data_IF_705359771763
#
_entry.id   IF_705359771763
#
_cell.length_a   1.000
_cell.length_b   1.000
_cell.length_c   1.000
_cell.angle_alpha   90.00
_cell.angle_beta   90.00
_cell.angle_gamma   90.00
#
_symmetry.space_group_name_H-M   'P 1'
#
loop_
_entity.id
_entity.type
_entity.pdbx_description
1 polymer ?
#
# COMPACT_ATOMS: atom_id res chain seq x y z
N UNK A 1 24.94 -8.66 20.39
CA UNK A 1 26.32 -8.68 19.20
C UNK A 1 26.62 -9.91 18.90
N UNK A 2 27.17 -10.26 17.50
CA UNK A 2 27.21 -11.24 17.08
C UNK A 2 28.41 -10.77 16.19
N UNK A 3 30.13 -11.38 16.65
CA UNK A 3 31.18 -11.17 15.60
C UNK A 3 31.61 -11.57 14.99
N UNK A 4 31.06 -13.28 14.70
CA UNK A 4 31.46 -14.04 13.57
C UNK A 4 30.95 -13.88 12.61
N UNK A 5 31.16 -14.61 10.91
CA UNK A 5 30.22 -14.60 9.96
C UNK A 5 29.26 -15.90 10.41
N UNK A 6 27.61 -15.23 9.80
CA UNK A 6 26.61 -15.31 10.15
C UNK A 6 25.81 -15.92 8.52
N UNK A 7 25.80 -17.25 8.64
CA UNK A 7 25.11 -18.06 7.46
C UNK A 7 23.94 -19.02 7.53
N UNK A 8 22.77 -18.51 7.61
CA UNK A 8 21.55 -19.96 7.22
C UNK A 8 20.59 -18.90 6.84
N UNK A 9 19.71 -20.46 6.43
CA UNK A 9 18.26 -20.49 5.94
C UNK A 9 16.92 -19.98 6.56
N UNK A 10 17.65 -20.17 8.04
CA UNK A 10 16.01 -20.08 8.72
C UNK A 10 15.48 -19.07 9.33
N UNK A 11 14.26 -18.82 9.84
CA UNK A 11 13.84 -17.29 10.29
C UNK A 11 14.81 -17.35 11.59
N UNK A 12 15.12 -15.79 11.16
CA UNK A 12 15.60 -14.54 12.54
C UNK A 12 14.09 -13.94 12.48
N UNK A 13 14.40 -13.87 14.23
CA UNK A 13 13.01 -13.11 14.91
C UNK A 13 13.50 -12.21 15.54
N UNK A 14 13.30 -11.02 15.24
CA UNK A 14 13.54 -10.01 16.48
C UNK A 14 12.67 -9.51 16.63
N UNK A 15 12.09 -10.01 18.19
CA UNK A 15 10.81 -9.10 18.99
C UNK A 15 11.41 -8.18 19.57
N UNK A 16 12.69 -7.26 20.25
CA UNK A 16 12.75 -6.62 20.77
C UNK A 16 14.14 -5.80 21.10
N UNK A 17 14.17 -4.66 20.86
CA UNK A 17 15.51 -4.39 21.11
C UNK A 17 16.47 -3.99 19.67
N UNK A 18 18.04 -4.33 19.95
CA UNK A 18 18.64 -4.58 18.56
C UNK A 18 19.94 -5.51 18.14
N UNK A 19 19.57 -5.90 17.24
CA UNK A 19 20.63 -6.89 16.86
C UNK A 19 22.04 -6.32 15.87
N UNK A 20 23.17 -6.74 16.60
CA UNK A 20 24.09 -6.22 15.83
C UNK A 20 25.34 -7.22 15.32
N UNK A 21 25.04 -7.41 13.77
CA UNK A 21 25.96 -8.33 13.11
C UNK A 21 27.40 -7.34 12.95
N UNK A 22 28.31 -7.49 13.82
CA UNK A 22 29.73 -6.54 13.68
C UNK A 22 30.81 -7.28 12.70
N UNK A 23 30.70 -8.61 12.18
CA UNK A 23 31.78 -9.10 11.40
C UNK A 23 31.83 -8.02 10.26
N UNK A 24 32.70 -7.57 9.81
CA UNK A 24 32.85 -7.08 8.08
C UNK A 24 32.58 -7.97 6.99
N UNK A 25 32.87 -9.39 6.88
CA UNK A 25 32.52 -9.95 5.84
C UNK A 25 30.42 -10.18 5.63
N UNK A 26 30.44 -10.53 4.68
CA UNK A 26 28.93 -10.93 4.49
C UNK A 26 28.36 -11.73 5.50
N UNK A 27 26.87 -11.48 5.71
CA UNK A 27 25.92 -11.78 6.40
C UNK A 27 24.87 -12.58 5.63
N UNK A 28 24.79 -14.02 5.35
CA UNK A 28 23.76 -14.29 4.75
C UNK A 28 22.62 -15.21 5.75
N UNK A 29 20.95 -14.45 4.93
CA UNK A 29 20.08 -14.80 6.04
C UNK A 29 18.89 -15.02 5.25
N UNK A 30 17.74 -16.19 5.69
CA UNK A 30 16.72 -16.60 5.46
C UNK A 30 15.79 -15.36 5.43
N UNK A 31 14.32 -15.70 5.94
CA UNK A 31 13.68 -14.90 6.31
C UNK A 31 13.66 -14.24 7.69
N UNK A 32 13.06 -12.92 7.57
CA UNK A 32 13.59 -11.91 9.02
C UNK A 32 12.47 -11.44 9.36
N UNK A 33 11.89 -11.47 10.59
CA UNK A 33 10.80 -10.67 11.19
C UNK A 33 11.10 -9.86 11.85
N UNK A 34 10.73 -8.69 12.16
CA UNK A 34 11.46 -7.63 13.28
C UNK A 34 9.71 -6.76 13.86
N UNK A 35 9.97 -7.23 15.14
CA UNK A 35 8.59 -6.63 16.08
C UNK A 35 8.73 -4.96 15.65
N UNK A 36 7.55 -4.16 16.55
CA UNK A 36 7.70 -3.20 16.87
C UNK A 36 9.30 -2.63 17.54
N UNK A 37 9.60 -1.37 17.11
CA UNK A 37 10.90 -0.38 17.36
C UNK A 37 11.86 -1.66 17.71
N UNK A 38 11.96 -2.90 16.82
CA UNK A 38 13.50 -3.11 16.71
C UNK A 38 14.21 -2.31 15.62
N UNK A 39 15.32 -3.03 15.09
CA UNK A 39 17.00 -2.54 14.61
C UNK A 39 17.76 -4.34 14.23
N UNK A 40 17.89 -4.07 13.16
CA UNK A 40 19.21 -4.96 12.57
C UNK A 40 19.86 -4.15 12.44
N UNK A 41 21.26 -4.33 12.04
CA UNK A 41 22.12 -3.77 11.66
C UNK A 41 23.15 -4.76 11.20
N UNK A 42 23.64 -4.81 10.06
CA UNK A 42 25.20 -5.56 9.64
C UNK A 42 26.89 -4.42 9.53
N UNK A 43 27.85 -4.67 9.77
CA UNK A 43 29.26 -3.86 9.60
C UNK A 43 29.15 -4.33 8.09
N UNK A 44 28.67 -5.48 7.59
CA UNK A 44 29.39 -6.17 6.32
C UNK A 44 28.05 -5.94 4.92
N UNK A 45 28.41 -6.72 4.19
CA UNK A 45 26.92 -7.02 3.16
C UNK A 45 25.84 -8.09 3.87
N UNK A 46 24.63 -7.97 3.46
CA UNK A 46 23.26 -8.86 3.56
C UNK A 46 22.84 -8.97 2.84
N UNK A 47 23.17 -10.99 2.74
CA UNK A 47 22.42 -11.13 1.43
C UNK A 47 21.43 -11.80 1.82
N UNK A 48 20.60 -11.71 1.72
CA UNK A 48 19.29 -13.03 1.06
C UNK A 48 18.85 -14.39 0.25
N UNK A 49 18.55 -15.19 1.05
CA UNK A 49 18.10 -15.91 0.46
C UNK A 49 16.85 -15.96 -0.63
N UNK A 50 17.38 -16.35 -1.82
CA UNK A 50 16.19 -16.55 -2.90
C UNK A 50 14.86 -16.62 -2.34
N UNK A 51 13.89 -15.78 -2.91
CA UNK A 51 12.65 -15.40 -2.44
C UNK A 51 12.38 -15.66 -0.42
N UNK A 52 13.17 -14.82 -0.27
CA UNK A 52 13.04 -14.59 1.42
C UNK A 52 11.63 -14.11 1.41
N UNK A 53 11.29 -13.74 2.73
CA UNK A 53 10.16 -12.84 3.57
C UNK A 53 10.79 -12.11 4.30
N UNK A 54 11.06 -10.39 4.23
CA UNK A 54 11.10 -10.01 5.32
C UNK A 54 9.72 -9.34 5.66
N UNK A 55 9.55 -9.58 6.95
CA UNK A 55 8.07 -9.19 7.80
C UNK A 55 8.38 -7.83 8.67
N UNK A 56 8.20 -6.65 8.17
CA UNK A 56 9.28 -5.60 9.32
C UNK A 56 8.09 -4.70 10.13
N UNK A 57 7.87 -4.25 10.97
CA UNK A 57 6.88 -3.51 11.70
C UNK A 57 7.79 -1.98 10.91
N UNK A 58 6.54 -1.22 10.58
CA UNK A 58 7.08 0.65 10.17
C UNK A 58 7.77 1.30 11.20
N UNK A 59 8.10 1.01 12.10
CA UNK A 59 8.68 1.15 13.25
C UNK A 59 10.20 0.75 13.52
N UNK A 60 10.36 -0.40 12.74
CA UNK A 60 11.45 -1.12 12.43
C UNK A 60 12.64 -1.19 11.43
N UNK A 61 13.74 -1.35 11.60
CA UNK A 61 14.88 -0.96 10.34
C UNK A 61 16.10 -2.03 10.31
N UNK A 62 16.25 -2.04 9.20
CA UNK A 62 17.70 -2.79 8.91
C UNK A 62 18.96 -2.15 8.14
N UNK A 63 19.69 -1.59 8.59
CA UNK A 63 21.02 -0.75 8.59
C UNK A 63 21.78 -1.69 8.00
N UNK A 64 22.42 -2.08 6.53
CA UNK A 64 23.59 -2.66 6.30
C UNK A 64 24.79 -1.56 5.81
N UNK A 65 25.99 -2.01 6.86
CA UNK A 65 27.37 -1.38 6.42
C UNK A 65 27.66 -1.59 5.23
N UNK A 66 27.85 -2.54 4.32
CA UNK A 66 28.13 -3.27 3.06
C UNK A 66 26.82 -3.24 2.00
N UNK A 67 26.91 -3.83 1.33
CA UNK A 67 26.32 -4.26 -0.24
C UNK A 67 24.42 -5.02 0.61
N UNK A 68 23.48 -4.62 0.08
CA UNK A 68 22.35 -5.35 0.54
C UNK A 68 22.15 -6.40 -0.93
N UNK A 69 22.58 -7.85 -0.95
CA UNK A 69 22.23 -8.77 -2.08
C UNK A 69 21.17 -9.40 -1.82
N UNK A 70 20.22 -8.99 -2.37
CA UNK A 70 18.61 -9.81 -2.75
C UNK A 70 18.53 -9.80 -4.10
N UNK A 71 18.06 -10.89 -4.72
CA UNK A 71 17.16 -11.02 -6.10
C UNK A 71 15.20 -10.03 -5.44
N UNK A 72 14.62 -11.33 -6.18
CA UNK A 72 13.34 -10.67 -5.48
C UNK A 72 13.10 -11.25 -4.63
N UNK A 73 12.36 -10.65 -3.75
CA UNK A 73 12.14 -10.89 -1.83
C UNK A 73 10.45 -10.70 -1.59
N UNK A 74 9.50 -10.76 -0.90
CA UNK A 74 9.00 -10.93 -0.29
C UNK A 74 8.76 -9.64 0.79
N UNK A 75 8.01 -8.73 1.15
CA UNK A 75 7.77 -7.96 1.89
C UNK A 75 6.65 -7.71 2.29
N UNK A 76 6.49 -8.18 3.84
CA UNK A 76 5.29 -7.49 4.51
C UNK A 76 5.68 -6.69 5.69
N UNK A 77 4.18 -5.66 5.78
CA UNK A 77 4.35 -4.64 6.94
C UNK A 77 3.86 -4.53 7.47
N UNK A 78 4.00 -4.67 9.00
CA UNK A 78 2.86 -4.60 9.88
C UNK A 78 2.95 -3.03 10.14
N UNK A 79 2.21 -2.98 11.23
CA UNK A 79 1.90 -1.36 11.96
C UNK A 79 0.99 -0.33 11.18
N UNK A 80 0.94 -0.31 9.61
CA UNK A 80 0.52 0.43 8.92
C UNK A 80 -1.03 1.17 9.53
N UNK A 81 -2.21 -0.14 10.32
CA UNK A 81 -2.68 0.86 10.50
C UNK A 81 -2.47 1.36 11.33
N UNK A 82 -1.41 2.14 11.86
CA UNK A 82 -1.28 2.93 13.12
C UNK A 82 -0.34 4.34 12.21
N UNK A 83 -0.78 4.21 10.97
CA UNK A 83 -0.04 5.65 10.58
C UNK A 83 -1.51 6.61 10.03
N UNK A 84 -1.49 7.74 11.03
CA UNK A 84 -2.72 9.03 11.24
C UNK A 84 -1.98 9.80 10.12
N UNK A 85 -0.83 10.16 9.48
CA UNK A 85 -0.57 10.91 9.30
C UNK A 85 0.66 11.17 8.02
N UNK A 86 0.89 11.93 7.12
CA UNK A 86 2.40 11.50 6.27
C UNK A 86 3.57 11.68 6.95
N UNK A 87 4.42 10.91 6.53
CA UNK A 87 6.11 10.40 7.07
C UNK A 87 6.72 9.68 5.87
N UNK A 88 7.88 9.48 6.00
CA UNK A 88 8.69 8.30 5.60
C UNK A 88 9.32 7.41 6.45
N UNK A 89 8.94 6.25 6.33
CA UNK A 89 9.61 5.50 6.79
C UNK A 89 10.75 4.69 6.43
N UNK A 90 12.15 4.90 7.02
CA UNK A 90 12.88 3.96 6.41
C UNK A 90 12.82 2.80 6.87
N UNK A 91 12.77 1.84 5.62
CA UNK A 91 12.83 0.17 6.28
C UNK A 91 13.98 -0.38 5.84
N UNK A 92 14.82 -0.42 5.29
CA UNK A 92 16.18 -1.12 4.45
C UNK A 92 17.33 0.39 3.83
N UNK A 93 18.26 0.57 5.10
CA UNK A 93 19.66 1.49 4.71
C UNK A 93 21.00 0.70 4.10
N UNK A 94 21.48 0.96 2.97
CA UNK A 94 22.51 0.04 2.85
C UNK A 94 23.60 0.92 2.14
N UNK A 95 25.01 0.61 2.07
CA UNK A 95 25.92 1.53 1.42
C UNK A 95 25.49 1.26 -0.20
N UNK A 96 24.84 -0.01 -0.26
CA UNK A 96 24.70 -0.25 -2.33
C UNK A 96 23.84 -1.42 -2.18
N UNK A 97 23.22 -1.19 -3.79
CA UNK A 97 22.28 -3.01 -4.16
C UNK A 97 20.92 -3.28 -3.97
N UNK A 98 20.40 -1.93 -3.18
CA UNK A 98 18.83 -1.81 -2.82
C UNK A 98 18.35 -2.22 -4.44
N UNK A 99 18.56 -1.05 -5.50
CA UNK A 99 18.79 -1.14 -6.75
C UNK A 99 18.53 -2.13 -7.49
N UNK A 100 19.12 -3.13 -7.75
CA UNK A 100 19.52 -4.76 -8.20
C UNK A 100 18.79 -5.56 -7.38
N UNK A 101 17.73 -5.15 -6.24
CA UNK A 101 17.13 -6.48 -5.51
C UNK A 101 15.40 -5.72 -6.00
N UNK A 102 14.63 -6.29 -5.71
CA UNK A 102 13.25 -6.18 -6.24
C UNK A 102 12.14 -6.63 -4.86
N UNK A 103 11.56 -5.68 -4.15
CA UNK A 103 10.72 -5.99 -3.00
C UNK A 103 9.36 -5.91 -3.59
N UNK A 104 8.95 -7.38 -3.72
CA UNK A 104 7.36 -7.55 -3.46
C UNK A 104 6.59 -7.56 -2.54
N UNK A 105 6.00 -6.36 -2.74
CA UNK A 105 4.52 -5.96 -1.57
C UNK A 105 3.12 -6.01 -1.99
N UNK A 106 2.71 -6.61 -1.21
CA UNK A 106 0.76 -7.41 -1.36
C UNK A 106 0.17 -6.31 -0.95
N UNK A 107 0.08 -4.66 -1.48
CA UNK A 107 -1.38 -4.59 -0.59
C UNK A 107 -3.00 -5.01 -0.36
N UNK A 108 -3.07 -6.24 -1.28
CA UNK A 108 -4.08 -6.62 -0.88
C UNK A 108 -4.97 -7.26 0.88
N UNK A 109 -5.32 -6.98 1.70
CA UNK A 109 -5.37 -7.05 3.35
C UNK A 109 -5.07 -5.62 4.05
N UNK A 110 -4.10 -4.57 3.01
CA UNK A 110 -4.14 -3.15 3.76
C UNK A 110 -5.39 -2.70 3.69
N UNK A 111 -5.96 -2.13 5.27
CA UNK A 111 -7.26 -1.42 4.97
C UNK A 111 -6.83 0.16 5.72
N UNK A 112 -5.57 0.67 5.46
CA UNK A 112 -5.05 1.18 6.04
C UNK A 112 -5.95 2.70 6.54
N UNK A 113 -5.23 4.09 6.89
CA UNK A 113 -5.93 5.31 6.60
C UNK A 113 -6.30 6.35 5.39
N UNK A 114 -7.50 6.24 4.48
CA UNK A 114 -7.93 6.16 3.73
C UNK A 114 -7.46 7.70 3.01
N UNK A 115 -7.43 8.65 3.62
CA UNK A 115 -6.67 9.73 3.97
C UNK A 115 -5.48 9.85 3.03
N UNK A 116 -4.64 8.83 3.10
CA UNK A 116 -3.42 8.67 2.75
C UNK A 116 -2.92 8.10 1.85
N UNK A 117 -2.05 7.96 1.23
CA UNK A 117 -1.52 7.18 0.08
C UNK A 117 0.07 6.91 0.41
N UNK A 118 0.11 5.63 0.22
CA UNK A 118 1.22 4.87 0.21
C UNK A 118 2.21 4.22 -0.18
N UNK A 119 3.42 4.46 -0.80
CA UNK A 119 3.97 4.68 -1.84
C UNK A 119 5.65 3.81 -1.21
N UNK A 120 6.20 2.38 -2.03
CA UNK A 120 7.28 2.39 -1.76
C UNK A 120 8.02 2.57 -2.25
N UNK A 121 8.93 3.39 -1.86
CA UNK A 121 10.11 4.30 -2.88
C UNK A 121 11.55 3.09 -2.75
N UNK A 122 12.40 2.73 -3.82
CA UNK A 122 13.47 2.13 -3.52
C UNK A 122 14.70 2.73 -3.99
N UNK A 123 15.77 3.09 -3.33
CA UNK A 123 17.26 3.67 -4.71
C UNK A 123 18.04 2.48 -4.10
N UNK A 124 19.70 2.93 -5.16
CA UNK A 124 20.19 2.11 -4.68
C UNK A 124 21.04 1.91 -3.14
N UNK A 125 20.62 2.96 -1.93
CA UNK A 125 20.91 2.75 -0.68
C UNK A 125 19.68 2.72 0.12
N UNK A 126 18.64 3.26 -0.35
CA UNK A 126 17.28 2.77 0.65
C UNK A 126 16.26 2.26 -0.18
N UNK A 127 15.49 1.64 0.95
CA UNK A 127 13.85 1.49 0.81
C UNK A 127 13.10 1.61 1.30
N UNK A 128 12.06 2.45 1.20
CA UNK A 128 11.21 2.93 2.39
C UNK A 128 9.90 3.26 1.73
N UNK A 129 8.89 3.45 3.39
CA UNK A 129 7.86 3.46 2.44
C UNK A 129 7.36 5.36 2.89
N UNK A 130 6.84 6.01 2.00
CA UNK A 130 6.90 6.87 1.68
C UNK A 130 5.41 7.57 1.93
N UNK A 131 4.88 8.20 2.87
CA UNK A 131 2.97 8.17 3.35
C UNK A 131 2.72 9.67 3.04
N UNK A 132 2.13 10.20 2.15
CA UNK A 132 1.21 11.09 1.38
C UNK A 132 -0.08 11.58 1.84
N UNK A 133 -0.46 12.43 1.86
CA UNK A 133 -2.10 12.99 1.88
C UNK A 133 -2.18 13.15 0.57
N UNK A 134 -3.73 12.14 0.64
CA UNK A 134 -4.23 11.97 -0.68
C UNK A 134 -4.97 13.45 -1.01
N UNK A 135 -4.87 14.42 -0.05
CA UNK A 135 -5.42 15.81 -0.20
C UNK A 135 -6.92 15.65 0.11
N UNK A 136 -7.81 16.57 -0.19
CA UNK A 136 -9.07 16.31 0.37
C UNK A 136 -9.87 15.52 -0.56
N UNK A 137 -10.21 14.54 0.72
CA UNK A 137 -10.63 13.10 -0.21
C UNK A 137 -12.42 13.29 -0.04
N UNK A 138 -13.27 12.68 -0.72
CA UNK A 138 -14.47 12.69 -0.34
C UNK A 138 -14.86 10.95 -0.43
N UNK A 139 -15.73 10.85 1.11
CA UNK A 139 -15.61 9.23 1.25
C UNK A 139 -16.57 9.26 0.70
N UNK A 140 -17.68 7.92 0.15
CA UNK A 140 -18.90 7.61 -0.09
C UNK A 140 -19.49 7.04 0.80
N UNK A 141 -20.49 7.68 1.11
CA UNK A 141 -21.56 7.44 1.98
C UNK A 141 -22.98 7.32 1.71
N UNK A 142 -23.08 7.07 0.28
CA UNK A 142 -24.12 6.23 -0.15
C UNK A 142 -24.74 4.90 0.18
N UNK A 143 -26.61 4.70 0.60
CA UNK A 143 -26.16 3.67 0.60
C UNK A 143 -26.99 2.73 -0.37
N UNK A 144 -27.06 1.90 -0.59
CA UNK A 144 -27.42 0.60 -1.48
C UNK A 144 -28.25 1.16 -2.50
N UNK A 145 -28.17 1.21 -3.89
CA UNK A 145 -29.02 2.28 -5.36
C UNK A 145 -28.96 3.34 -5.31
N UNK A 146 -27.83 4.07 -4.77
CA UNK A 146 -27.57 5.43 -4.62
C UNK A 146 -26.86 5.74 -5.84
N UNK A 147 -27.17 6.53 -6.62
CA UNK A 147 -26.82 7.37 -7.93
C UNK A 147 -25.24 7.82 -7.91
N UNK A 148 -24.19 7.38 -8.20
CA UNK A 148 -22.82 8.53 -8.94
C UNK A 148 -22.97 8.88 -10.03
N UNK A 149 -23.01 10.20 -9.96
CA UNK A 149 -22.66 11.00 -11.55
C UNK A 149 -21.54 12.50 -10.82
N UNK A 150 -21.33 12.90 -11.92
CA UNK A 150 -19.94 14.15 -11.48
C UNK A 150 -21.38 15.05 -10.79
N UNK A 151 -21.96 15.29 -11.67
CA UNK A 151 -22.96 16.39 -10.48
C UNK A 151 -23.77 16.05 -9.33
N UNK A 152 -23.12 14.99 -8.43
CA UNK A 152 -23.38 14.76 -6.83
C UNK A 152 -22.37 15.94 -6.13
N UNK A 153 -23.31 15.63 -5.01
CA UNK A 153 -22.55 17.06 -4.28
C UNK A 153 -22.08 16.54 -2.98
N UNK A 154 -21.97 16.92 -2.11
CA UNK A 154 -20.80 16.55 -0.91
C UNK A 154 -21.95 15.30 -0.16
N UNK A 155 -23.08 15.61 0.19
CA UNK A 155 -24.16 15.12 0.95
C UNK A 155 -24.01 13.60 0.74
N UNK A 156 -23.26 13.01 0.02
CA UNK A 156 -23.22 11.65 -1.00
C UNK A 156 -22.07 11.34 -0.23
N UNK A 157 -20.61 12.23 -0.13
CA UNK A 157 -19.17 12.22 0.18
C UNK A 157 -18.77 12.57 1.52
N UNK A 158 -19.59 12.68 2.45
CA UNK A 158 -19.69 12.88 3.71
C UNK A 158 -18.72 14.60 3.91
N UNK A 159 -19.55 14.91 2.65
CA UNK A 159 -18.62 17.11 3.02
C UNK A 159 -20.02 17.93 3.15
N UNK A 160 -20.47 17.95 3.95
CA UNK A 160 -22.17 18.67 4.22
C UNK A 160 -21.71 20.17 4.11
N UNK A 161 -22.67 20.68 3.25
CA UNK A 161 -22.67 21.70 2.80
C UNK A 161 -21.28 21.83 1.61
N UNK A 162 -20.83 21.34 1.08
CA UNK A 162 -20.20 21.45 -0.03
C UNK A 162 -21.11 21.69 -1.07
N UNK A 163 -21.12 22.74 -2.31
CA UNK A 163 -21.38 22.95 -3.44
C UNK A 163 -20.99 22.64 -4.51
N UNK A 164 -19.65 21.91 -4.19
CA UNK A 164 -19.00 21.49 -4.96
C UNK A 164 -19.36 19.67 -5.31
N UNK A 165 -18.57 19.72 -6.81
CA UNK A 165 -19.38 18.19 -7.72
C UNK A 165 -18.15 17.06 -6.78
N UNK A 166 -18.67 15.82 -7.47
CA UNK A 166 -17.58 14.97 -7.31
C UNK A 166 -15.95 14.72 -8.52
N UNK A 167 -16.44 15.76 -9.58
CA UNK A 167 -15.24 16.10 -10.93
C UNK A 167 -14.49 16.28 -10.13
N UNK A 168 -13.41 15.47 -10.49
CA UNK A 168 -11.83 15.88 -10.39
C UNK A 168 -11.71 15.51 -8.44
N UNK A 169 -12.65 15.61 -7.91
CA UNK A 169 -11.76 14.93 -6.78
C UNK A 169 -11.43 13.41 -6.74
N UNK A 170 -10.73 13.34 -5.26
CA UNK A 170 -10.22 11.93 -4.87
C UNK A 170 -11.14 11.71 -4.34
N UNK A 171 -12.11 10.11 -4.63
CA UNK A 171 -13.22 9.53 -4.06
C UNK A 171 -12.42 8.28 -3.55
N UNK A 172 -13.02 7.96 -2.40
CA UNK A 172 -12.74 6.61 -1.45
C UNK A 172 -14.42 6.06 -1.50
N UNK A 173 -13.95 4.58 -1.38
CA UNK A 173 -14.80 3.98 -1.37
C UNK A 173 -14.99 3.00 -0.14
N UNK A 174 -15.20 3.52 1.04
CA UNK A 174 -14.48 2.59 2.32
C UNK A 174 -15.68 1.56 2.60
N UNK A 175 -15.89 0.71 3.41
CA UNK A 175 -16.65 -0.49 4.19
C UNK A 175 -17.91 0.05 4.61
N UNK A 176 -18.03 1.48 5.35
CA UNK A 176 -19.33 1.68 5.07
C UNK A 176 -20.40 2.20 4.25
N UNK A 177 -19.98 2.38 2.83
CA UNK A 177 -20.88 2.65 2.16
C UNK A 177 -20.92 1.34 1.08
N UNK A 178 -20.62 0.09 1.46
CA UNK A 178 -20.69 -0.88 0.22
C UNK A 178 -22.08 -1.20 0.06
N UNK A 179 -22.10 -1.88 -1.45
CA UNK A 179 -23.01 -2.53 -2.09
C UNK A 179 -23.56 -1.57 -3.30
N UNK A 180 -24.36 -1.55 -4.16
CA UNK A 180 -24.61 -1.39 -5.49
C UNK A 180 -24.32 0.42 -5.67
N UNK A 181 -23.58 0.72 -6.44
CA UNK A 181 -23.38 1.93 -6.74
C UNK A 181 -23.87 2.55 -8.63
N UNK A 182 -24.71 3.10 -8.52
CA UNK A 182 -25.38 3.16 -10.17
C UNK A 182 -24.61 4.19 -10.46
N UNK A 183 -23.64 4.12 -11.28
CA UNK A 183 -23.33 5.18 -12.44
C UNK A 183 -24.09 5.99 -13.32
N UNK A 184 -24.44 7.03 -13.21
CA UNK A 184 -24.76 8.06 -14.19
C UNK A 184 -24.16 8.43 -15.49
N UNK A 185 -24.16 8.75 -16.25
CA UNK A 185 -23.51 9.59 -17.64
C UNK A 185 -21.71 8.79 -17.39
N UNK A 186 -21.18 9.68 -18.17
CA UNK A 186 -19.39 9.50 -17.45
C UNK A 186 -19.09 10.87 -16.16
N UNK A 187 -18.56 9.51 -15.34
CA UNK A 187 -17.80 10.29 -14.38
C UNK A 187 -16.45 10.75 -14.29
N UNK A 188 -16.02 11.80 -13.90
CA UNK A 188 -14.39 12.42 -13.81
C UNK A 188 -13.70 12.35 -12.98
N UNK A 189 -13.75 11.93 -11.82
CA UNK A 189 -12.70 11.78 -10.79
C UNK A 189 -11.33 11.82 -10.83
N UNK A 190 -10.68 12.64 -9.93
CA UNK A 190 -9.20 12.67 -10.30
C UNK A 190 -8.47 11.11 -9.91
N UNK A 191 -9.21 10.82 -8.80
CA UNK A 191 -8.96 9.34 -8.42
C UNK A 191 -10.23 8.66 -7.91
N UNK A 192 -9.90 7.28 -8.25
CA UNK A 192 -10.88 6.75 -6.97
C UNK A 192 -9.94 5.11 -6.31
N UNK A 193 -9.96 5.30 -4.56
CA UNK A 193 -10.12 4.30 -3.71
C UNK A 193 -11.06 3.27 -3.37
N UNK A 194 -11.24 2.17 -3.86
CA UNK A 194 -12.20 1.29 -3.09
C UNK A 194 -11.73 0.59 -1.92
N UNK A 195 -11.25 1.02 -1.11
CA UNK A 195 -10.50 0.00 0.19
C UNK A 195 -11.95 -0.43 1.57
N UNK A 196 -11.89 -1.69 0.86
CA UNK A 196 -13.19 -2.44 1.57
C UNK A 196 -13.18 -3.73 2.06
N UNK A 197 -13.41 -4.12 3.52
CA UNK A 197 -12.99 -4.82 4.00
C UNK A 197 -13.85 -6.55 3.44
N UNK A 198 -13.26 -7.64 4.18
CA UNK A 198 -14.14 -8.54 3.61
C UNK A 198 -15.71 -8.55 4.25
N UNK A 199 -16.65 -9.25 2.82
CA UNK A 199 -17.71 -9.22 3.40
C UNK A 199 -18.64 -7.85 2.77
N UNK A 200 -17.84 -6.55 2.68
CA UNK A 200 -17.98 -5.40 2.09
C UNK A 200 -18.01 -4.79 0.90
N UNK A 201 -18.57 -5.87 0.13
CA UNK A 201 -18.62 -5.63 -1.50
C UNK A 201 -19.21 -4.67 -2.38
N UNK A 202 -18.02 -3.96 -3.15
CA UNK A 202 -19.04 -3.06 -3.86
C UNK A 202 -19.33 -3.79 -5.26
N UNK A 203 -20.38 -2.84 -5.92
CA UNK A 203 -20.97 -3.15 -7.50
C UNK A 203 -20.85 -1.91 -8.01
N UNK A 204 -20.06 -1.97 -9.07
CA UNK A 204 -20.51 -0.37 -10.02
C UNK A 204 -21.21 -0.65 -10.67
N UNK A 205 -22.34 -0.21 -11.01
CA UNK A 205 -23.35 -0.94 -12.14
C UNK A 205 -23.49 0.40 -12.99
N UNK A 206 -23.88 0.06 -14.62
CA UNK A 206 -24.43 1.26 -15.16
C UNK A 206 -25.62 1.32 -15.48
N UNK A 207 -26.17 2.72 -15.19
CA UNK A 207 -27.91 2.93 -15.76
C UNK A 207 -28.07 3.11 -17.49
N UNK A 208 -27.08 2.45 -17.96
CA UNK A 208 -26.72 2.16 -19.32
C UNK A 208 -26.27 3.34 -20.11
N UNK A 209 -25.75 4.34 -19.55
CA UNK A 209 -24.90 5.58 -19.85
C UNK A 209 -23.93 5.93 -18.75
N UNK A 210 -23.80 5.09 -17.58
CA UNK A 210 -22.58 5.21 -16.46
C UNK A 210 -21.15 4.53 -17.56
N UNK A 211 -20.06 5.15 -16.99
CA UNK A 211 -18.90 5.12 -17.36
C UNK A 211 -18.53 5.95 -16.60
N UNK A 212 -17.00 5.51 -16.16
CA UNK A 212 -15.13 6.18 -15.59
C UNK A 212 -14.83 6.12 -16.70
N UNK A 213 -14.64 7.68 -17.20
CA UNK A 213 -14.50 8.45 -18.13
C UNK A 213 -12.77 9.19 -17.80
N UNK A 214 -12.57 9.22 -16.29
CA UNK A 214 -11.14 9.31 -16.09
C UNK A 214 -10.92 8.99 -14.47
N UNK A 215 -9.59 9.33 -14.10
CA UNK A 215 -8.97 8.77 -12.83
C UNK A 215 -8.43 7.57 -13.00
N UNK A 216 -7.53 7.33 -11.56
CA UNK A 216 -6.66 6.01 -11.66
C UNK A 216 -7.73 4.89 -10.24
N UNK A 217 -7.97 3.86 -11.10
CA UNK A 217 -8.82 3.12 -9.88
C UNK A 217 -7.63 2.29 -8.63
N UNK A 218 -7.99 2.82 -7.81
CA UNK A 218 -7.20 1.81 -6.64
C UNK A 218 -7.79 0.53 -6.10
N UNK A 219 -7.88 -0.50 -6.03
CA UNK A 219 -8.25 -1.67 -5.31
C UNK A 219 -7.66 -1.95 -3.91
N UNK A 220 -8.16 -1.81 -2.78
CA UNK A 220 -7.10 -2.51 -1.49
C UNK A 220 -8.58 -2.83 -0.59
N UNK A 221 -7.81 -3.55 0.34
CA UNK A 221 -8.83 -4.37 1.20
C UNK A 221 -8.93 -5.46 0.72
N UNK A 222 -9.97 -6.69 1.14
CA UNK A 222 -10.20 -7.99 1.32
C UNK A 222 -11.63 -7.98 0.06
N UNK A 223 -12.77 -7.07 0.38
CA UNK A 223 -13.56 -6.75 0.03
C UNK A 223 -13.66 -6.91 -1.51
N UNK A 224 -14.48 -7.54 -1.93
CA UNK A 224 -14.72 -7.89 -3.96
C UNK A 224 -15.41 -6.06 -4.49
N UNK A 225 -14.76 -5.90 -5.40
CA UNK A 225 -14.78 -4.63 -6.14
C UNK A 225 -15.61 -5.35 -7.90
N UNK A 226 -17.09 -5.37 -7.91
CA UNK A 226 -17.50 -5.68 -9.37
C UNK A 226 -17.63 -4.46 -9.95
N UNK A 227 -17.02 -4.42 -11.63
CA UNK A 227 -17.14 -3.56 -12.58
C UNK A 227 -18.31 -3.76 -13.47
N UNK A 228 -19.64 -3.48 -13.78
CA UNK A 228 -20.72 -3.60 -14.39
C UNK A 228 -21.12 -2.78 -15.28
N UNK A 229 -19.76 -2.03 -15.85
CA UNK A 229 -19.99 -0.58 -16.78
C UNK A 229 -20.03 -1.29 -18.03
N UNK A 230 -20.90 0.26 -18.79
CA UNK A 230 -21.16 0.04 -19.90
C UNK A 230 -19.78 0.32 -21.00
N UNK A 231 -19.21 -1.21 -21.75
CA UNK A 231 -18.14 -0.76 -22.58
C UNK A 231 -17.87 -0.61 -23.79
N UNK A 232 -19.33 0.35 -24.11
CA UNK A 232 -20.23 0.83 -25.28
C UNK A 232 -18.10 1.36 -26.55
N UNK A 233 -17.44 1.54 -25.92
CA UNK A 233 -16.41 2.19 -26.89
C UNK A 233 -15.30 1.16 -27.20
N UNK A 234 -15.79 -0.47 -27.34
CA UNK A 234 -15.36 -1.50 -28.34
C UNK A 234 -15.69 -1.31 -28.94
N UNK A 235 -14.62 -0.59 -30.53
CA UNK A 235 -14.70 -1.12 -31.41
C UNK A 235 -14.26 -2.42 -31.90
N UNK A 236 -14.43 -3.03 -31.89
CA UNK A 236 -14.17 -4.43 -32.46
C UNK A 236 -13.58 -4.20 -34.34
N UNK A 237 -12.59 -4.19 -33.94
CA UNK A 237 -11.38 -4.40 -35.20
C UNK A 237 -11.63 -5.35 -35.81
#
# INVERSE_FOLDING_TARGET
TLGGTVSYTGLTNIQGGTVALTAAGATSLGNITMAANTRMTTAGALNLAASSTLTLDISSSIGVGGAFGAGTFNLTLNGLEGITEAGEYTLISAASGLDAASAIFNWAGYTGDETLIYTLEQTGATLKLVVTSAGDVWIWQGTEGMTWSDTNTGAQWGIDGSADTAAGQNLVFNSSGAGTVTLSGAVNPASITVNNAAGSDYVFASDGTGKIAQGTLTKRGEGKLTLNLDHSDRKSV
#
